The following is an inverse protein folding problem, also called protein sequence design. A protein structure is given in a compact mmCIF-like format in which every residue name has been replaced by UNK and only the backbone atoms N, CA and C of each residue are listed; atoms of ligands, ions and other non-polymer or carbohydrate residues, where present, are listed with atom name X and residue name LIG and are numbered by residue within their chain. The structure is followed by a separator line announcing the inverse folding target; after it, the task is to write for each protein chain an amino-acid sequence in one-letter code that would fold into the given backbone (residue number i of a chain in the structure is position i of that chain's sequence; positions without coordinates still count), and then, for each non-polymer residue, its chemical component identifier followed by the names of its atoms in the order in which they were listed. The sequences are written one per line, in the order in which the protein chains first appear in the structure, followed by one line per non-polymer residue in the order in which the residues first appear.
data_IF_562785766792
#
_entry.id   IF_562785766792
#
_cell.length_a   1.000
_cell.length_b   1.000
_cell.length_c   1.000
_cell.angle_alpha   90.00
_cell.angle_beta   90.00
_cell.angle_gamma   90.00
#
_symmetry.space_group_name_H-M   'P 1'
#
loop_
_entity.id
_entity.type
_entity.pdbx_description
1 polymer ?
#
# COMPACT_ATOMS: atom_id res chain seq x y z
N UNK A 1 43.12 1.48 -23.20
CA UNK A 1 41.20 2.54 -22.60
C UNK A 1 40.38 1.57 -22.75
N UNK A 2 40.47 0.19 -23.53
CA UNK A 2 39.06 -0.57 -23.69
C UNK A 2 39.16 -0.97 -22.17
N UNK A 3 40.10 -1.58 -21.24
CA UNK A 3 40.05 -2.77 -19.95
C UNK A 3 39.00 -1.12 -18.90
N UNK A 4 39.38 0.28 -19.39
CA UNK A 4 38.76 1.39 -18.34
C UNK A 4 37.82 1.45 -18.92
N UNK A 5 36.96 1.31 -19.58
CA UNK A 5 35.73 1.40 -20.32
C UNK A 5 34.69 -0.30 -19.86
N UNK A 6 35.31 -1.23 -19.84
CA UNK A 6 35.04 -2.32 -19.25
C UNK A 6 35.04 -2.64 -17.87
N UNK A 7 35.71 -1.98 -17.08
CA UNK A 7 35.52 -1.81 -15.80
C UNK A 7 34.29 -0.80 -15.19
N UNK A 8 34.52 0.26 -16.52
CA UNK A 8 33.00 1.18 -15.73
C UNK A 8 32.07 0.69 -16.13
N UNK A 9 31.49 -0.40 -17.71
CA UNK A 9 30.24 -0.73 -17.67
C UNK A 9 30.38 -1.71 -16.97
N UNK A 10 30.75 -2.71 -16.36
CA UNK A 10 30.83 -3.88 -15.28
C UNK A 10 30.00 -2.95 -14.04
N UNK A 11 30.67 -1.90 -13.00
CA UNK A 11 30.35 -1.19 -12.17
C UNK A 11 29.14 -0.45 -12.65
N UNK A 12 28.94 0.30 -13.66
CA UNK A 12 27.49 0.78 -14.16
C UNK A 12 26.25 -0.21 -13.90
N UNK A 13 26.42 -1.23 -14.50
CA UNK A 13 25.79 -2.43 -14.58
C UNK A 13 25.35 -3.15 -13.13
N UNK A 14 26.45 -2.80 -11.87
CA UNK A 14 26.18 -3.15 -10.79
C UNK A 14 25.50 -2.35 -10.44
N UNK A 15 25.98 -0.89 -10.50
CA UNK A 15 24.65 0.13 -9.68
C UNK A 15 23.73 0.28 -10.22
N UNK A 16 23.31 0.00 -11.56
CA UNK A 16 21.85 0.15 -11.83
C UNK A 16 20.88 -1.25 -11.23
N UNK A 17 22.04 -2.07 -11.20
CA UNK A 17 21.14 -3.31 -10.57
C UNK A 17 20.53 -3.21 -9.00
N UNK A 18 21.50 -2.43 -8.17
CA UNK A 18 21.33 -2.61 -6.68
C UNK A 18 20.54 -0.58 -7.13
N UNK A 19 20.37 -0.37 -8.09
CA UNK A 19 19.52 0.96 -7.69
C UNK A 19 17.85 0.72 -8.26
N UNK A 20 17.85 -0.52 -9.15
CA UNK A 20 16.68 -1.44 -9.46
C UNK A 20 15.97 -1.87 -8.15
N UNK A 21 17.27 -2.61 -7.70
CA UNK A 21 16.60 -3.51 -5.85
C UNK A 21 16.08 -2.50 -5.15
N UNK A 22 16.57 -1.37 -5.11
CA UNK A 22 16.16 0.06 -3.93
C UNK A 22 14.75 0.35 -4.28
N UNK A 23 14.59 0.69 -5.93
CA UNK A 23 13.73 1.05 -6.38
C UNK A 23 12.31 0.32 -6.30
N UNK A 24 13.24 -1.06 -6.30
CA UNK A 24 11.80 -2.35 -5.93
C UNK A 24 11.34 -2.57 -4.84
N UNK A 25 11.76 -2.63 -3.90
CA UNK A 25 11.61 -2.39 -2.04
C UNK A 25 10.74 -1.42 -2.16
N UNK A 26 11.03 -0.07 -2.30
CA UNK A 26 10.52 0.67 -1.99
C UNK A 26 8.98 0.97 -3.22
N UNK A 27 8.85 0.39 -4.28
CA UNK A 27 7.95 0.62 -5.28
C UNK A 27 6.71 -0.79 -4.71
N UNK A 28 7.15 -1.78 -4.15
CA UNK A 28 6.49 -2.67 -3.20
C UNK A 28 5.78 -2.14 -2.05
N UNK A 29 6.61 -1.84 -1.03
CA UNK A 29 6.09 -0.94 -0.52
C UNK A 29 5.35 0.24 -0.37
N UNK A 30 5.37 0.61 -0.94
CA UNK A 30 4.28 1.48 -1.85
C UNK A 30 3.23 1.31 -2.48
N UNK A 31 3.38 0.58 -3.31
CA UNK A 31 2.27 -0.50 -3.86
C UNK A 31 1.47 -1.22 -3.02
N UNK A 32 1.81 -1.69 -1.94
CA UNK A 32 0.77 -2.53 -0.77
C UNK A 32 0.43 -1.25 0.21
N UNK A 33 0.45 -0.26 0.73
CA UNK A 33 0.45 0.87 1.07
C UNK A 33 -1.11 1.21 0.54
N UNK A 34 -0.78 1.02 -1.20
CA UNK A 34 -1.59 2.04 -1.86
C UNK A 34 -2.77 0.68 -2.35
N UNK A 35 -2.66 -0.46 -2.26
CA UNK A 35 -3.43 -1.53 -2.42
C UNK A 35 -4.69 -1.12 -1.28
N UNK A 36 -3.61 -1.26 0.07
CA UNK A 36 -4.90 -1.19 1.40
C UNK A 36 -5.58 0.17 1.58
N UNK A 37 -4.82 1.12 1.03
CA UNK A 37 -5.85 2.33 0.83
C UNK A 37 -6.47 2.11 0.26
N UNK A 38 -6.76 1.42 -1.01
CA UNK A 38 -7.90 1.20 -2.32
C UNK A 38 -8.88 0.43 -1.78
N UNK A 39 -8.77 -0.55 -0.83
CA UNK A 39 -9.69 -1.68 0.12
C UNK A 39 -9.95 -0.79 0.60
N UNK A 40 -9.14 -0.05 1.71
CA UNK A 40 -10.13 0.97 2.68
C UNK A 40 -11.01 2.36 2.15
N UNK A 41 -10.68 2.74 0.98
CA UNK A 41 -11.35 3.74 0.21
C UNK A 41 -12.76 2.88 -0.37
N UNK A 42 -12.86 1.40 -0.52
CA UNK A 42 -13.78 0.90 -1.31
C UNK A 42 -14.68 0.75 -0.07
N UNK A 43 -14.41 -0.71 0.97
CA UNK A 43 -15.37 -0.28 2.28
C UNK A 43 -15.50 1.11 2.81
N UNK A 44 -15.19 2.24 2.82
CA UNK A 44 -15.92 3.76 3.24
C UNK A 44 -16.96 4.15 2.34
N UNK A 45 -16.82 3.66 0.59
CA UNK A 45 -17.33 4.12 -0.40
C UNK A 45 -18.87 3.33 -0.18
N UNK A 46 -19.01 1.94 0.65
CA UNK A 46 -19.73 0.89 0.66
C UNK A 46 -20.60 1.46 1.61
N UNK A 47 -19.68 2.34 3.46
CA UNK A 47 -20.15 2.38 4.36
C UNK A 47 -21.00 3.37 4.12
N UNK A 48 -20.86 4.72 3.55
CA UNK A 48 -21.41 5.56 2.77
C UNK A 48 -22.61 5.71 1.97
N UNK A 49 -22.57 4.84 0.73
CA UNK A 49 -23.71 4.24 0.53
C UNK A 49 -24.57 3.60 1.67
N UNK A 50 -24.47 2.78 2.22
CA UNK A 50 -24.90 2.29 3.41
C UNK A 50 -25.86 3.22 3.78
N UNK A 51 -24.82 3.93 4.59
CA UNK A 51 -25.60 5.03 5.48
C UNK A 51 -26.53 5.75 4.81
N UNK A 52 -26.14 6.27 3.35
CA UNK A 52 -27.41 7.18 3.04
C UNK A 52 -28.21 6.31 3.07
N UNK A 53 -29.00 4.97 2.24
CA UNK A 53 -29.72 4.30 2.14
C UNK A 53 -30.59 3.66 3.22
N UNK A 54 -29.46 3.41 4.53
CA UNK A 54 -30.01 3.07 5.68
C UNK A 54 -29.09 3.22 6.33
N UNK A 55 -29.57 4.43 7.51
CA UNK A 55 -28.92 4.91 8.68
C UNK A 55 -28.36 4.34 9.90
N UNK A 56 -29.11 3.63 10.03
CA UNK A 56 -29.94 2.40 10.95
C UNK A 56 -29.01 1.30 10.90
N UNK A 57 -28.86 0.61 9.78
CA UNK A 57 -27.55 -0.41 9.81
C UNK A 57 -26.31 0.06 9.62
N UNK A 58 -25.77 0.93 8.95
CA UNK A 58 -24.31 1.31 9.21
C UNK A 58 -24.23 1.86 10.42
N UNK A 59 -24.98 1.75 11.23
CA UNK A 59 -24.78 2.63 12.78
C UNK A 59 -24.05 1.20 13.55
N UNK A 60 -25.32 -0.11 13.30
CA UNK A 60 -25.29 -1.23 14.22
C UNK A 60 -23.56 -1.88 13.04
N UNK A 61 -23.19 -1.50 12.03
CA UNK A 61 -21.74 -1.79 11.62
C UNK A 61 -21.04 -1.36 12.12
N UNK A 62 -20.77 -0.14 12.29
CA UNK A 62 -19.89 0.89 13.22
C UNK A 62 -19.13 0.28 14.67
N UNK A 63 -20.83 0.11 15.23
CA UNK A 63 -20.41 -0.57 16.41
C UNK A 63 -20.11 -2.00 16.66
N UNK A 64 -20.27 -2.34 16.00
CA UNK A 64 -19.68 -4.10 15.35
C UNK A 64 -18.22 -3.79 15.21
N UNK A 65 -17.71 -2.95 14.37
CA UNK A 65 -16.53 -2.95 14.11
C UNK A 65 -15.50 -2.05 15.28
N UNK A 66 -15.87 -0.97 15.68
CA UNK A 66 -15.52 -0.68 16.98
C UNK A 66 -15.14 -1.25 18.51
N UNK A 67 -16.13 -2.62 18.18
CA UNK A 67 -16.15 -3.31 19.07
C UNK A 67 -16.61 -2.46 20.37
N UNK A 68 -17.82 -3.17 20.91
CA UNK A 68 -17.69 -3.37 22.20
C UNK A 68 -16.58 -3.29 22.76
N UNK A 69 -16.19 -2.16 23.72
CA UNK A 69 -14.82 -1.91 24.83
C UNK A 69 -14.79 -3.29 25.55
N UNK A 70 -14.21 -4.45 25.24
CA UNK A 70 -14.21 -5.63 26.54
C UNK A 70 -14.23 -4.92 27.55
N UNK A 71 -15.01 -4.29 28.26
CA UNK A 71 -14.65 -3.87 29.59
C UNK A 71 -14.20 -4.57 30.23
N UNK A 72 -12.79 -3.68 30.55
CA UNK A 72 -11.44 -4.17 31.96
C UNK A 72 -11.94 -3.65 33.31
#
# INVERSE_FOLDING_TARGET
MFRSVLGFAVFAVLAWLGLKLVFSVLGGLIGLAMTVLWLAAIGFIIYLVLRVVSPSTAEKIREMIKGRPADA
#
